data_IF_728087759443
#
_entry.id   IF_728087759443
#
_cell.length_a   1.000
_cell.length_b   1.000
_cell.length_c   1.000
_cell.angle_alpha   90.00
_cell.angle_beta   90.00
_cell.angle_gamma   90.00
#
_symmetry.space_group_name_H-M   'P 1'
#
loop_
_entity.id
_entity.type
_entity.pdbx_description
1 polymer ?
#
# COMPACT_ATOMS: atom_id res chain seq x y z
N UNK A 1 -9.07 -29.68 -17.14
CA UNK A 1 -8.75 -28.33 -17.07
C UNK A 1 -8.33 -28.90 -15.67
N UNK A 2 -7.17 -29.32 -15.00
CA UNK A 2 -6.81 -29.77 -13.60
C UNK A 2 -6.72 -28.46 -12.75
N UNK A 3 -7.43 -28.98 -11.58
CA UNK A 3 -7.34 -27.59 -10.72
C UNK A 3 -6.09 -27.55 -10.20
N UNK A 4 -5.21 -26.00 -10.77
CA UNK A 4 -3.94 -26.29 -9.63
C UNK A 4 -3.99 -25.56 -8.59
N UNK A 5 -3.12 -26.80 -7.77
CA UNK A 5 -3.41 -26.79 -6.07
C UNK A 5 -2.45 -25.62 -5.98
N UNK A 6 -3.49 -25.22 -4.91
CA UNK A 6 -2.70 -23.69 -4.65
C UNK A 6 -1.92 -23.79 -3.43
N UNK A 7 -0.35 -24.29 -3.57
CA UNK A 7 0.42 -24.07 -2.56
C UNK A 7 0.38 -23.43 -1.09
N UNK A 8 -0.99 -23.00 0.13
CA UNK A 8 -0.92 -22.73 1.32
C UNK A 8 0.03 -22.85 2.12
N UNK A 9 0.78 -21.61 1.68
CA UNK A 9 2.05 -21.76 3.11
C UNK A 9 1.58 -21.03 4.37
N UNK A 10 0.89 -21.93 5.27
CA UNK A 10 0.01 -21.64 6.61
C UNK A 10 1.45 -21.26 7.85
N UNK A 11 1.84 -20.15 7.65
CA UNK A 11 2.35 -19.41 8.33
C UNK A 11 1.82 -18.98 9.75
N UNK A 12 1.24 -20.13 10.44
CA UNK A 12 0.73 -19.06 11.68
C UNK A 12 1.71 -18.39 12.36
N UNK A 13 1.42 -17.40 12.43
CA UNK A 13 1.86 -15.68 13.41
C UNK A 13 0.80 -15.04 13.86
N UNK A 14 0.28 -15.37 15.17
CA UNK A 14 -0.57 -14.65 16.00
C UNK A 14 -2.01 -15.36 15.16
N UNK A 15 -2.33 -16.56 14.36
CA UNK A 15 -3.61 -17.24 14.29
C UNK A 15 -3.71 -16.29 12.77
N UNK A 16 -2.96 -15.63 12.26
CA UNK A 16 -3.09 -15.10 10.85
C UNK A 16 -2.48 -15.72 9.83
N UNK A 17 -3.42 -16.64 8.83
CA UNK A 17 -3.00 -17.63 7.49
C UNK A 17 -2.44 -16.06 6.82
N UNK A 18 -1.44 -16.98 6.31
CA UNK A 18 -0.48 -16.42 5.13
C UNK A 18 -1.03 -16.94 4.20
N UNK A 19 -1.52 -15.61 3.35
CA UNK A 19 -1.13 -16.64 1.35
C UNK A 19 -0.44 -15.66 0.66
N UNK A 20 0.08 -16.95 -0.08
CA UNK A 20 1.38 -15.97 -0.99
C UNK A 20 0.45 -16.76 -2.40
N UNK A 21 0.83 -15.88 -3.14
CA UNK A 21 0.26 -16.36 -4.96
C UNK A 21 1.56 -16.41 -5.57
N UNK A 22 1.84 -17.58 -6.09
CA UNK A 22 2.73 -17.89 -7.15
C UNK A 22 2.92 -17.52 -8.40
N UNK A 23 4.20 -17.01 -9.09
CA UNK A 23 3.75 -16.39 -9.99
C UNK A 23 3.05 -16.91 -11.58
N UNK A 24 3.47 -18.54 -11.42
CA UNK A 24 2.72 -19.66 -12.57
C UNK A 24 1.52 -19.52 -12.25
N UNK A 25 0.58 -19.54 -10.75
CA UNK A 25 -0.70 -19.30 -10.62
C UNK A 25 -1.70 -18.33 -11.23
N UNK A 26 -0.60 -17.30 -10.91
CA UNK A 26 -0.91 -15.70 -11.29
C UNK A 26 -1.45 -15.68 -13.21
N UNK A 27 0.27 -16.06 -13.32
CA UNK A 27 -0.18 -16.59 -15.10
C UNK A 27 -1.41 -17.12 -15.81
N UNK A 28 -1.42 -18.41 -15.11
CA UNK A 28 -2.60 -19.31 -15.34
C UNK A 28 -3.79 -18.64 -15.13
N UNK A 29 -4.23 -17.62 -13.99
CA UNK A 29 -5.42 -16.74 -13.96
C UNK A 29 -5.46 -15.98 -15.12
N UNK A 30 -4.32 -15.29 -15.31
CA UNK A 30 -4.26 -14.30 -15.98
C UNK A 30 -4.42 -14.86 -17.87
N UNK A 31 -4.27 -15.57 -17.80
CA UNK A 31 -4.23 -16.83 -19.41
C UNK A 31 -2.81 -15.84 -20.51
N UNK A 32 -2.33 -15.68 -19.12
CA UNK A 32 -0.45 -15.20 -19.74
C UNK A 32 0.08 -15.73 -19.52
N UNK A 33 1.67 -15.41 -20.77
CA UNK A 33 3.07 -16.20 -20.13
C UNK A 33 4.01 -14.93 -19.84
N UNK A 34 4.96 -15.33 -19.22
CA UNK A 34 5.97 -14.48 -18.44
C UNK A 34 6.67 -13.57 -19.35
N UNK A 35 6.25 -13.67 -20.60
CA UNK A 35 7.11 -13.00 -21.56
C UNK A 35 6.05 -11.82 -21.92
N UNK A 36 5.02 -12.31 -22.14
CA UNK A 36 3.66 -10.90 -22.38
C UNK A 36 3.62 -9.97 -20.93
N UNK A 37 3.82 -10.74 -19.79
CA UNK A 37 3.29 -10.13 -18.49
C UNK A 37 4.73 -8.71 -18.36
N UNK A 38 5.89 -9.93 -18.26
CA UNK A 38 7.43 -8.55 -18.38
C UNK A 38 6.98 -7.30 -19.61
N UNK A 39 6.44 -7.73 -20.91
CA UNK A 39 6.30 -6.91 -21.50
C UNK A 39 5.45 -5.59 -21.25
N UNK A 40 3.89 -6.01 -20.95
CA UNK A 40 2.78 -5.20 -20.16
C UNK A 40 3.32 -4.25 -18.79
N UNK A 41 3.99 -4.89 -18.09
CA UNK A 41 4.92 -4.74 -17.30
C UNK A 41 5.60 -2.90 -17.45
N UNK A 42 6.59 -3.61 -18.37
CA UNK A 42 7.33 -2.42 -19.14
C UNK A 42 6.58 -0.87 -19.42
N UNK A 43 7.26 0.09 -20.10
CA UNK A 43 6.56 0.93 -20.97
C UNK A 43 6.43 0.96 -22.51
N UNK A 44 5.27 1.14 -23.07
CA UNK A 44 4.57 1.07 -24.13
C UNK A 44 4.00 1.97 -24.62
N UNK A 45 3.74 2.84 -26.14
CA UNK A 45 2.79 3.56 -26.51
C UNK A 45 1.45 3.80 -25.71
N UNK A 46 0.75 2.68 -25.20
CA UNK A 46 -0.49 2.73 -24.30
C UNK A 46 0.02 3.44 -23.02
N UNK A 47 1.15 2.92 -22.44
CA UNK A 47 1.64 3.47 -21.11
C UNK A 47 2.86 3.75 -20.88
N UNK A 48 3.39 4.94 -21.37
CA UNK A 48 4.71 5.48 -21.77
C UNK A 48 5.63 5.10 -19.93
N UNK A 49 5.02 4.82 -18.73
CA UNK A 49 5.54 4.67 -17.73
C UNK A 49 5.98 3.08 -17.11
N UNK A 50 7.10 2.16 -16.57
CA UNK A 50 6.74 1.02 -16.13
C UNK A 50 5.90 1.11 -15.04
N UNK A 51 5.00 0.02 -14.99
CA UNK A 51 4.58 -0.41 -13.68
C UNK A 51 4.95 -0.24 -12.59
N UNK A 52 6.20 0.06 -12.13
CA UNK A 52 6.58 0.66 -11.07
C UNK A 52 6.33 2.02 -10.73
N UNK A 53 5.86 2.70 -11.80
CA UNK A 53 5.55 4.29 -11.54
C UNK A 53 4.23 4.63 -11.56
N UNK A 54 3.13 3.40 -11.95
CA UNK A 54 2.09 3.06 -11.46
C UNK A 54 1.04 3.86 -10.48
N UNK A 55 0.06 4.91 -10.91
CA UNK A 55 -0.83 5.79 -9.64
C UNK A 55 -1.40 4.83 -8.39
N UNK A 56 -1.60 2.71 -8.78
CA UNK A 56 -2.29 2.22 -8.26
C UNK A 56 -0.43 1.65 -7.38
N UNK A 57 0.37 1.36 -8.11
CA UNK A 57 1.20 1.03 -7.06
C UNK A 57 2.08 1.85 -6.50
N UNK A 58 2.00 3.59 -7.23
CA UNK A 58 2.32 4.01 -6.08
C UNK A 58 1.72 4.32 -4.58
N UNK A 59 0.48 4.14 -5.14
CA UNK A 59 -0.73 4.29 -3.62
C UNK A 59 -0.20 3.28 -2.76
N UNK A 60 -0.21 2.09 -3.44
CA UNK A 60 0.70 1.03 -2.49
C UNK A 60 1.83 1.07 -1.55
N UNK A 61 3.01 1.32 -2.64
CA UNK A 61 4.05 1.95 -1.93
C UNK A 61 4.23 2.61 -1.22
N UNK A 62 3.11 3.75 -1.15
CA UNK A 62 2.70 5.34 -0.22
C UNK A 62 2.47 4.37 1.31
N UNK A 63 1.47 3.71 1.14
CA UNK A 63 1.21 2.66 2.52
C UNK A 63 1.97 1.72 2.98
N UNK A 64 2.49 0.84 2.05
CA UNK A 64 3.84 0.17 2.58
C UNK A 64 4.85 0.82 3.49
N UNK A 65 5.33 2.25 2.64
CA UNK A 65 6.19 3.10 3.72
C UNK A 65 5.65 3.57 4.95
N UNK A 66 4.57 3.63 4.94
CA UNK A 66 3.75 3.92 6.43
C UNK A 66 4.03 3.46 6.96
N UNK A 67 3.85 1.98 6.91
CA UNK A 67 3.84 0.80 7.20
C UNK A 67 4.76 0.39 8.08
N UNK A 68 5.88 0.64 7.39
CA UNK A 68 7.14 0.57 7.60
C UNK A 68 7.79 1.32 8.54
N UNK A 69 7.90 2.75 8.48
CA UNK A 69 7.85 3.69 9.81
C UNK A 69 7.21 3.86 10.86
N UNK A 70 5.49 2.94 11.13
CA UNK A 70 5.30 2.90 12.18
C UNK A 70 5.53 1.74 12.95
N UNK A 71 5.73 0.61 12.09
CA UNK A 71 6.54 -0.72 12.56
C UNK A 71 7.35 -0.17 13.33
N UNK A 72 8.61 0.27 12.41
CA UNK A 72 9.84 0.70 13.35
C UNK A 72 9.85 1.50 14.43
N UNK A 73 8.98 2.77 14.52
CA UNK A 73 8.61 3.28 15.34
C UNK A 73 8.22 2.46 16.81
N UNK A 74 7.43 1.43 16.69
CA UNK A 74 6.78 0.47 17.66
C UNK A 74 7.75 -0.41 18.26
N UNK A 75 8.24 -0.92 17.17
CA UNK A 75 9.84 -1.81 17.73
C UNK A 75 10.43 -0.52 18.59
N UNK A 76 10.70 0.58 18.41
CA UNK A 76 11.18 1.38 19.42
C UNK A 76 10.68 1.48 20.42
N UNK A 77 9.72 1.75 20.58
CA UNK A 77 8.55 2.38 21.44
C UNK A 77 8.80 0.85 22.69
N UNK A 78 8.36 -0.32 21.93
CA UNK A 78 8.07 -1.64 22.69
C UNK A 78 10.16 -1.78 23.08
N UNK A 79 10.84 -1.68 22.89
CA UNK A 79 12.06 -2.06 23.20
C UNK A 79 12.41 -0.88 24.46
N UNK A 80 11.99 0.45 24.00
CA UNK A 80 12.36 1.45 25.39
C UNK A 80 11.59 1.06 26.39
N UNK A 81 10.60 0.88 26.00
CA UNK A 81 9.16 1.07 27.44
C UNK A 81 9.57 -0.73 28.47
N UNK A 82 9.45 -2.23 27.45
CA UNK A 82 9.76 -2.88 27.71
C UNK A 82 11.30 -3.53 28.20
N UNK A 83 12.01 -3.10 27.03
CA UNK A 83 13.36 -4.25 27.78
C UNK A 83 13.68 -2.95 28.73
N UNK A 84 13.82 -1.41 28.49
CA UNK A 84 14.87 -0.90 29.13
C UNK A 84 14.21 0.23 30.29
N UNK A 85 12.82 0.27 30.47
CA UNK A 85 12.22 0.75 31.39
C UNK A 85 12.15 2.23 31.60
N UNK A 86 12.54 2.96 30.01
CA UNK A 86 12.75 4.28 29.59
C UNK A 86 11.23 4.83 29.18
N UNK A 87 10.67 5.78 29.90
CA UNK A 87 9.34 6.40 29.01
C UNK A 87 9.62 7.03 27.66
N UNK A 88 8.30 6.89 27.46
CA UNK A 88 7.69 7.38 26.29
C UNK A 88 7.36 8.75 26.24
N UNK A 89 8.29 9.51 26.03
CA UNK A 89 7.94 11.34 25.89
C UNK A 89 6.76 11.73 24.63
N UNK A 90 6.16 12.90 25.37
CA UNK A 90 4.72 12.94 25.00
C UNK A 90 4.67 13.45 23.32
N UNK A 91 6.00 14.29 22.72
CA UNK A 91 5.42 14.26 21.47
C UNK A 91 5.67 13.10 20.51
N UNK A 92 6.20 11.71 21.21
CA UNK A 92 6.24 10.43 20.22
C UNK A 92 5.38 10.09 20.38
N UNK A 93 4.35 10.02 21.59
CA UNK A 93 3.30 9.85 21.12
C UNK A 93 2.27 10.34 19.91
N UNK A 94 2.19 11.65 20.22
CA UNK A 94 1.42 12.59 19.82
C UNK A 94 1.89 12.46 17.81
N UNK A 95 3.17 12.62 17.83
CA UNK A 95 3.52 12.17 16.50
C UNK A 95 2.98 10.55 16.00
N UNK A 96 3.18 9.43 16.99
CA UNK A 96 2.55 7.91 16.35
C UNK A 96 1.56 8.07 16.16
N UNK A 97 0.19 9.09 17.36
CA UNK A 97 -1.02 8.85 16.80
C UNK A 97 -1.79 9.58 15.89
N UNK A 98 -1.01 10.82 15.31
CA UNK A 98 -0.83 11.64 13.96
C UNK A 98 -0.53 10.83 12.92
N UNK A 99 0.60 9.93 12.75
CA UNK A 99 0.55 9.03 12.06
C UNK A 99 -0.04 8.07 11.70
N UNK A 100 -0.61 7.57 12.74
CA UNK A 100 -1.43 6.38 12.43
C UNK A 100 -2.76 6.63 11.95
N UNK A 101 -3.61 7.81 12.41
CA UNK A 101 -4.72 8.06 12.05
C UNK A 101 -5.00 8.67 10.48
N UNK A 102 -3.29 9.27 10.00
CA UNK A 102 -3.10 9.13 8.49
C UNK A 102 -3.40 8.13 7.99
N UNK A 103 -2.84 7.07 7.93
CA UNK A 103 -2.57 5.39 7.76
C UNK A 103 -4.07 4.98 7.47
N UNK A 104 -4.59 5.15 9.06
CA UNK A 104 -6.30 5.02 8.58
C UNK A 104 -7.08 5.52 7.70
N UNK A 105 -6.84 6.98 8.03
CA UNK A 105 -7.17 7.81 7.01
C UNK A 105 -6.69 7.44 5.23
N UNK A 106 -5.72 7.19 4.97
CA UNK A 106 -5.29 6.74 3.85
C UNK A 106 -6.01 5.71 3.24
N UNK A 107 -5.90 4.83 3.86
CA UNK A 107 -5.73 3.27 3.74
C UNK A 107 -7.51 3.17 3.22
N UNK A 108 -8.31 3.69 4.09
CA UNK A 108 -10.40 3.58 4.03
C UNK A 108 -10.49 4.40 2.65
N UNK A 109 -9.46 5.67 2.53
CA UNK A 109 -9.85 6.45 1.07
C UNK A 109 -9.54 5.64 -0.26
N UNK A 110 -8.58 4.76 -0.06
CA UNK A 110 -7.14 3.38 -0.98
C UNK A 110 -8.30 2.55 -1.11
N UNK A 111 -9.23 1.96 -0.03
CA UNK A 111 -10.32 0.77 -0.34
C UNK A 111 -11.23 1.20 -0.72
N UNK A 112 -11.94 2.18 -0.26
CA UNK A 112 -13.35 2.74 -0.76
C UNK A 112 -12.95 3.19 -2.19
N UNK A 113 -11.92 3.72 -2.82
CA UNK A 113 -11.21 3.77 -4.72
C UNK A 113 -11.48 2.86 -5.04
N UNK A 114 -10.92 1.81 -5.09
CA UNK A 114 -10.36 0.99 -5.29
C UNK A 114 -11.91 0.32 -5.89
N UNK A 115 -13.06 -0.26 -4.52
CA UNK A 115 -14.32 -0.57 -4.67
C UNK A 115 -15.77 -0.22 -5.24
N UNK A 116 -15.41 1.50 -5.39
CA UNK A 116 -16.34 1.89 -5.67
C UNK A 116 -16.10 2.74 -7.07
N UNK A 117 -14.93 3.05 -7.67
CA UNK A 117 -14.25 3.93 -8.77
C UNK A 117 -13.71 3.04 -9.66
N UNK A 118 -12.11 2.29 -9.29
CA UNK A 118 -11.42 1.76 -10.09
C UNK A 118 -11.68 0.09 -10.04
N UNK A 119 -12.43 -0.88 -9.28
CA UNK A 119 -12.72 -2.15 -9.83
C UNK A 119 -13.96 -1.99 -10.59
N UNK A 120 -15.08 -1.28 -10.49
CA UNK A 120 -16.43 -0.86 -11.24
C UNK A 120 -15.90 -0.11 -12.99
N UNK A 121 -14.89 0.75 -13.07
CA UNK A 121 -14.32 0.64 -14.03
C UNK A 121 -13.89 -0.30 -15.12
N UNK A 122 -13.07 -0.88 -13.85
CA UNK A 122 -12.09 -2.08 -15.13
C UNK A 122 -13.17 -2.87 -15.66
N UNK A 123 -14.48 -3.14 -14.34
CA UNK A 123 -15.20 -4.31 -14.83
C UNK A 123 -15.54 -4.31 -15.85
N UNK A 124 -16.17 -3.21 -16.61
CA UNK A 124 -16.46 -2.96 -17.72
C UNK A 124 -15.94 -3.18 -19.08
N UNK A 125 -14.87 -3.82 -19.29
CA UNK A 125 -14.34 -4.78 -20.55
C UNK A 125 -13.14 -5.75 -19.85
N UNK A 126 -13.01 -5.80 -18.64
CA UNK A 126 -12.64 -7.32 -18.27
C UNK A 126 -12.91 -8.04 -16.67
N UNK A 127 -13.65 -9.12 -16.95
CA UNK A 127 -13.96 -9.85 -15.92
C UNK A 127 -12.70 -10.57 -14.81
N UNK A 128 -12.73 -9.39 -13.65
CA UNK A 128 -11.87 -9.35 -12.49
C UNK A 128 -11.78 -10.74 -12.00
N UNK A 129 -10.36 -11.45 -12.06
CA UNK A 129 -10.34 -12.84 -10.84
C UNK A 129 -10.63 -12.36 -9.82
N UNK A 130 -11.94 -13.67 -9.27
CA UNK A 130 -12.63 -13.75 -7.74
C UNK A 130 -11.22 -13.38 -6.99
N UNK A 131 -9.77 -14.18 -7.57
CA UNK A 131 -8.94 -14.19 -6.09
C UNK A 131 -8.74 -13.16 -6.01
N UNK A 132 -8.62 -11.78 -6.67
CA UNK A 132 -8.35 -10.56 -6.32
C UNK A 132 -9.22 -9.90 -5.92
N UNK A 133 -11.08 -10.14 -6.27
CA UNK A 133 -11.61 -9.66 -4.81
C UNK A 133 -12.00 -10.21 -3.62
N UNK A 134 -12.08 -11.75 -3.61
CA UNK A 134 -11.75 -12.53 -2.53
C UNK A 134 -10.90 -11.98 -1.31
N UNK A 135 -10.99 -10.95 -0.80
CA UNK A 135 -10.36 -10.40 0.90
C UNK A 135 -11.29 -10.12 1.77
N UNK A 136 -11.15 -10.50 2.92
CA UNK A 136 -12.02 -10.23 3.59
C UNK A 136 -11.93 -8.91 4.10
N UNK A 137 -12.27 -8.08 3.51
CA UNK A 137 -12.85 -6.75 3.73
C UNK A 137 -12.94 -5.68 5.41
N UNK A 138 -14.17 -6.70 5.06
CA UNK A 138 -14.25 -6.40 6.62
C UNK A 138 -13.53 -6.42 8.08
N UNK A 139 -12.98 -7.56 7.91
CA UNK A 139 -12.02 -7.87 8.89
C UNK A 139 -10.57 -7.29 8.90
N UNK A 140 -10.26 -6.46 7.33
CA UNK A 140 -9.31 -6.06 7.10
C UNK A 140 -9.47 -4.40 8.07
N UNK A 141 -10.74 -4.08 7.78
CA UNK A 141 -10.75 -3.14 7.95
C UNK A 141 -10.85 -2.66 9.50
N UNK A 142 -12.09 -3.74 10.30
CA UNK A 142 -12.01 -3.89 11.92
C UNK A 142 -10.61 -3.96 12.51
N UNK A 143 -9.45 -4.58 12.13
CA UNK A 143 -8.07 -4.36 12.56
C UNK A 143 -7.63 -2.90 12.36
N UNK A 144 -8.08 -2.47 11.78
CA UNK A 144 -7.42 -0.88 10.93
C UNK A 144 -7.98 -0.09 12.05
N UNK A 145 -9.35 -0.27 12.64
CA UNK A 145 -10.13 0.86 13.30
C UNK A 145 -9.22 0.13 14.77
N UNK A 146 -9.01 -1.06 14.90
CA UNK A 146 -8.64 -1.79 16.62
C UNK A 146 -7.18 -0.99 16.54
N UNK A 147 -6.59 -0.98 15.64
CA UNK A 147 -5.07 -0.27 15.50
C UNK A 147 -5.18 1.35 15.71
N UNK A 148 -6.02 1.67 15.42
CA UNK A 148 -6.35 3.66 15.75
C UNK A 148 -6.91 3.99 17.15
N UNK A 149 -7.72 2.89 17.84
CA UNK A 149 -8.40 2.96 19.18
C UNK A 149 -6.60 2.57 19.77
N UNK A 150 -6.44 1.47 19.62
CA UNK A 150 -5.08 1.12 20.77
C UNK A 150 -4.27 2.19 20.34
N UNK A 151 -3.80 3.02 19.40
CA UNK A 151 -2.69 3.70 19.64
C UNK A 151 -3.06 5.28 20.37
N UNK A 152 -4.80 5.54 20.49
CA UNK A 152 -5.16 6.63 20.77
C UNK A 152 -5.20 6.17 22.29
N UNK A 153 -5.08 5.27 22.54
CA UNK A 153 -4.85 4.85 24.28
C UNK A 153 -3.17 4.70 24.61
N UNK A 154 -2.35 4.80 23.75
CA UNK A 154 -0.71 4.98 23.92
C UNK A 154 -0.93 6.15 24.83
N UNK A 155 -0.11 6.50 26.14
CA UNK A 155 0.30 7.19 26.82
C UNK A 155 1.33 7.97 27.16
N UNK A 156 1.70 8.79 27.28
CA UNK A 156 3.63 8.96 27.50
C UNK A 156 3.90 8.05 29.14
N UNK A 157 4.96 8.25 29.52
CA UNK A 157 5.70 7.64 30.57
C UNK A 157 5.92 6.36 30.23
N UNK A 158 6.54 5.63 31.81
CA UNK A 158 6.93 3.99 31.33
C UNK A 158 5.76 3.11 32.38
N UNK A 159 4.84 3.49 32.50
CA UNK A 159 3.75 3.17 33.49
C UNK A 159 3.12 1.35 32.81
N UNK A 160 2.94 0.67 33.64
CA UNK A 160 2.53 -0.46 33.35
C UNK A 160 1.24 -0.75 31.80
N UNK A 161 0.33 0.41 31.95
CA UNK A 161 -0.28 0.63 31.36
C UNK A 161 -0.23 1.06 29.96
N UNK A 162 0.97 1.82 29.75
CA UNK A 162 1.57 2.73 28.29
C UNK A 162 2.25 1.28 27.60
N UNK A 163 2.83 0.31 28.86
CA UNK A 163 3.88 -0.91 28.56
C UNK A 163 2.66 -1.96 27.82
N UNK A 164 1.50 -2.17 27.85
CA UNK A 164 0.50 -3.16 27.86
C UNK A 164 -0.40 -2.57 26.50
N UNK A 165 -0.19 -1.26 26.30
CA UNK A 165 -0.67 -0.27 25.30
C UNK A 165 -0.29 -0.45 23.88
N UNK A 166 1.41 -0.25 24.33
CA UNK A 166 2.44 -0.56 22.92
C UNK A 166 2.69 -1.76 22.95
N UNK A 167 2.73 -2.71 23.83
CA UNK A 167 2.32 -4.38 23.29
C UNK A 167 1.34 -4.88 22.59
N UNK A 168 -0.04 -4.60 22.92
CA UNK A 168 -1.38 -4.70 21.94
C UNK A 168 -0.90 -3.91 20.52
N UNK A 169 -0.98 -2.63 20.68
CA UNK A 169 -0.96 -1.79 19.12
C UNK A 169 0.20 -2.54 18.35
N UNK A 170 1.97 -3.07 19.14
CA UNK A 170 2.51 -3.68 18.14
C UNK A 170 2.29 -4.89 17.65
N UNK A 171 1.80 -5.64 18.50
CA UNK A 171 1.20 -6.79 18.09
C UNK A 171 -0.52 -6.94 16.94
N UNK A 172 -1.00 -6.00 17.09
CA UNK A 172 -2.33 -5.88 16.10
C UNK A 172 -1.97 -5.46 14.78
N UNK A 173 -0.64 -4.46 14.84
CA UNK A 173 -0.14 -3.48 13.67
C UNK A 173 1.04 -4.96 12.81
N UNK A 174 1.63 -5.63 13.35
CA UNK A 174 2.02 -6.42 12.55
C UNK A 174 1.05 -7.35 12.10
N UNK A 175 -0.05 -7.88 12.70
CA UNK A 175 -1.39 -8.72 11.59
C UNK A 175 -1.72 -7.49 10.92
N UNK A 176 -2.25 -6.51 10.56
CA UNK A 176 -2.73 -5.32 9.94
C UNK A 176 -1.62 -5.78 8.47
N UNK A 177 -0.69 -4.99 9.06
CA UNK A 177 0.62 -4.52 7.96
C UNK A 177 0.69 -6.13 7.23
N UNK A 178 0.46 -7.07 7.38
CA UNK A 178 1.03 -8.51 6.92
C UNK A 178 -0.33 -8.68 6.18
N UNK A 179 -1.15 -8.69 6.50
CA UNK A 179 -2.59 -8.44 5.51
C UNK A 179 -2.65 -7.57 4.72
N UNK A 180 -2.46 -6.32 4.90
CA UNK A 180 -2.45 -5.33 3.88
C UNK A 180 -1.08 -5.60 2.92
N UNK A 181 -0.27 -6.28 3.10
CA UNK A 181 0.66 -6.29 2.06
C UNK A 181 0.24 -7.50 0.75
N UNK A 182 -0.22 -8.80 1.40
CA UNK A 182 -1.25 -9.89 1.20
C UNK A 182 -1.53 -9.59 0.13
N UNK A 183 -2.63 -8.18 0.52
CA UNK A 183 -3.64 -7.75 -0.31
C UNK A 183 -3.20 -7.21 -1.57
N UNK A 184 -2.05 -6.17 -1.27
CA UNK A 184 -1.77 -5.29 -2.22
C UNK A 184 -0.71 -5.66 -3.24
N UNK A 185 -0.37 -7.16 -2.88
CA UNK A 185 0.50 -7.87 -3.40
C UNK A 185 -0.08 -8.32 -4.32
N UNK A 186 -1.52 -9.31 -3.81
CA UNK A 186 -2.40 -9.98 -4.94
C UNK A 186 -3.02 -8.71 -5.83
N UNK A 187 -3.63 -7.50 -5.47
CA UNK A 187 -4.26 -6.55 -6.49
C UNK A 187 -2.86 -5.73 -7.38
N UNK A 188 -1.56 -6.09 -7.30
CA UNK A 188 -0.35 -5.95 -8.13
C UNK A 188 -0.34 -6.84 -9.11
N UNK A 189 0.01 -8.09 -8.53
CA UNK A 189 0.07 -9.43 -9.29
C UNK A 189 -1.04 -9.80 -10.65
N UNK A 190 -2.37 -9.27 -10.09
CA UNK A 190 -3.31 -9.89 -10.67
C UNK A 190 -4.10 -8.57 -11.73
N UNK A 191 -4.31 -7.40 -10.47
CA UNK A 191 -4.93 -6.57 -11.44
C UNK A 191 -4.54 -5.40 -12.12
N UNK A 192 -2.82 -5.22 -11.86
CA UNK A 192 -1.92 -4.64 -12.61
C UNK A 192 -2.01 -4.54 -13.92
N UNK A 193 -1.56 -5.92 -14.45
CA UNK A 193 -1.41 -6.18 -15.99
C UNK A 193 -2.95 -6.27 -16.30
N UNK A 194 -4.07 -6.66 -15.85
CA UNK A 194 -5.23 -6.83 -16.56
C UNK A 194 -5.71 -5.31 -16.74
N UNK A 195 -5.50 -3.84 -15.88
CA UNK A 195 -5.03 -2.72 -16.01
C UNK A 195 -4.60 -2.35 -17.37
N UNK A 196 -3.53 -2.93 -17.39
CA UNK A 196 -2.39 -2.18 -18.79
C UNK A 196 -3.06 -2.90 -19.97
N UNK A 197 -3.37 -4.26 -20.04
CA UNK A 197 -3.58 -4.74 -21.64
C UNK A 197 -5.21 -4.00 -22.01
N UNK A 198 -6.09 -3.95 -21.13
CA UNK A 198 -7.28 -3.15 -21.36
C UNK A 198 -7.17 -1.78 -21.62
N UNK A 199 -6.81 -1.56 -20.94
CA UNK A 199 -6.77 0.38 -20.90
C UNK A 199 -5.74 1.18 -21.46
N UNK A 200 -5.74 2.64 -21.08
CA UNK A 200 -4.34 3.37 -21.73
C UNK A 200 -3.96 4.04 -20.47
N UNK A 201 -2.47 4.61 -20.19
CA UNK A 201 -2.48 5.26 -19.23
C UNK A 201 -3.56 6.83 -18.89
N UNK A 202 -3.38 7.16 -20.61
CA UNK A 202 -4.86 8.17 -20.51
C UNK A 202 -6.43 8.51 -20.28
N UNK A 203 -6.74 6.99 -20.48
CA UNK A 203 -7.85 6.45 -19.33
C UNK A 203 -7.83 6.71 -18.66
N UNK A 204 -6.99 6.12 -17.72
CA UNK A 204 -6.50 5.54 -16.14
C UNK A 204 -6.19 7.23 -15.43
N UNK A 205 -5.67 7.53 -16.34
CA UNK A 205 -5.04 9.68 -15.82
C UNK A 205 -7.09 10.40 -15.48
N UNK A 206 -7.79 10.02 -16.97
CA UNK A 206 -8.78 10.59 -17.23
C UNK A 206 -9.89 10.68 -15.42
N UNK A 207 -10.30 9.01 -15.23
CA UNK A 207 -10.45 8.75 -13.69
C UNK A 207 -9.86 9.03 -12.69
N UNK A 208 -8.62 9.22 -12.79
CA UNK A 208 -7.89 9.84 -11.48
C UNK A 208 -8.01 11.31 -11.46
N UNK A 209 -8.26 11.89 -12.74
CA UNK A 209 -7.92 13.35 -13.30
C UNK A 209 -8.79 14.60 -11.87
N UNK A 210 -9.87 13.83 -11.12
CA UNK A 210 -10.89 14.58 -10.28
C UNK A 210 -10.49 14.34 -9.15
N UNK A 211 -10.33 12.70 -8.91
CA UNK A 211 -9.30 12.76 -6.97
C UNK A 211 -8.06 13.34 -6.88
N UNK A 212 -7.23 13.39 -7.79
CA UNK A 212 -5.72 14.17 -7.65
C UNK A 212 -6.18 16.00 -7.59
N UNK A 213 -6.93 15.91 -8.60
CA UNK A 213 -7.30 17.69 -7.84
C UNK A 213 -8.42 17.64 -6.63
N UNK A 214 -8.71 17.16 -6.12
CA UNK A 214 -9.14 17.36 -5.05
C UNK A 214 -8.32 16.92 -4.12
N UNK A 215 -7.28 16.21 -3.70
CA UNK A 215 -5.98 15.81 -3.04
C UNK A 215 -5.58 17.04 -2.09
N UNK A 216 -5.48 17.20 -1.09
CA UNK A 216 -4.86 18.04 -0.05
C UNK A 216 -4.05 18.06 -0.02
N UNK A 217 -2.81 19.22 0.01
CA UNK A 217 -1.49 19.43 -0.09
C UNK A 217 -0.65 18.25 0.72
N UNK A 218 -1.34 18.11 1.79
CA UNK A 218 -0.76 17.10 2.77
C UNK A 218 -1.12 14.92 2.29
N UNK A 219 -2.19 15.51 1.34
CA UNK A 219 -2.27 13.85 1.23
C UNK A 219 -1.88 13.53 -0.35
N UNK A 220 -1.29 14.66 -1.08
CA UNK A 220 -0.35 14.57 -1.99
C UNK A 220 1.16 14.63 -1.63
N UNK A 221 1.42 14.78 -0.91
CA UNK A 221 2.56 14.66 -0.33
C UNK A 221 2.54 13.27 0.39
N UNK A 222 2.00 12.75 1.25
CA UNK A 222 1.76 11.22 1.16
C UNK A 222 1.98 10.74 0.36
N UNK A 223 1.19 10.47 -0.88
CA UNK A 223 1.50 9.45 -2.03
C UNK A 223 2.83 9.79 -2.63
N UNK A 224 3.27 11.14 -2.78
CA UNK A 224 4.36 11.23 -3.66
C UNK A 224 6.14 10.62 -2.20
N UNK A 225 5.57 10.11 -1.21
CA UNK A 225 6.55 9.86 -0.55
C UNK A 225 7.91 9.22 -0.59
N UNK A 226 7.02 7.57 -1.27
CA UNK A 226 8.09 6.86 -1.71
C UNK A 226 9.09 7.26 -2.26
N UNK A 227 8.73 8.05 -3.73
CA UNK A 227 9.78 8.60 -4.66
C UNK A 227 10.42 9.38 -4.21
N UNK A 228 10.66 9.71 -2.99
CA UNK A 228 11.53 10.44 -2.55
C UNK A 228 12.84 9.67 -2.28
N UNK A 229 12.95 9.22 -1.44
CA UNK A 229 13.84 7.77 -1.04
C UNK A 229 14.02 7.66 -2.74
N UNK A 230 13.80 7.09 -3.82
CA UNK A 230 14.20 7.09 -4.88
C UNK A 230 15.19 7.82 -5.45
N UNK A 231 14.70 8.95 -5.67
CA UNK A 231 15.28 10.39 -5.52
C UNK A 231 16.91 10.84 -5.11
N UNK A 232 16.83 10.07 -3.17
CA UNK A 232 18.23 10.46 -2.80
C UNK A 232 19.28 8.92 -2.63
N UNK A 233 18.58 8.12 -3.01
CA UNK A 233 19.57 7.32 -3.25
C UNK A 233 20.22 7.29 -4.81
N UNK A 234 19.45 7.88 -5.98
CA UNK A 234 19.83 8.42 -7.15
C UNK A 234 21.21 9.26 -7.15
N UNK A 235 21.10 9.83 -6.29
CA UNK A 235 21.47 11.25 -6.20
C UNK A 235 23.10 10.79 -5.60
N UNK A 236 22.95 9.61 -4.76
CA UNK A 236 24.83 9.28 -4.32
C UNK A 236 25.26 8.33 -5.58
N UNK A 237 24.25 7.61 -6.88
CA UNK A 237 24.92 7.00 -7.60
C UNK A 237 25.26 8.14 -9.07
N UNK A 238 25.25 9.42 -9.03
CA UNK A 238 26.26 10.59 -9.41
C UNK A 238 25.01 10.88 -11.33
N UNK A 239 23.84 10.46 -10.91
CA UNK A 239 23.05 10.56 -12.34
C UNK A 239 22.43 12.16 -11.83
N UNK A 240 22.60 13.50 -12.20
CA UNK A 240 22.18 14.57 -12.30
C UNK A 240 21.11 14.86 -12.86
N UNK A 241 19.78 14.04 -12.20
CA UNK A 241 18.80 14.76 -12.76
C UNK A 241 17.78 15.49 -11.95
N UNK A 242 17.77 16.58 -13.14
CA UNK A 242 17.30 18.19 -12.36
C UNK A 242 15.67 18.13 -12.15
N UNK A 243 15.23 18.54 -10.99
CA UNK A 243 14.07 18.28 -10.08
C UNK A 243 12.74 18.63 -11.28
N UNK A 244 12.67 19.12 -12.54
CA UNK A 244 11.61 20.06 -13.28
C UNK A 244 11.21 19.49 -14.65
N UNK A 245 11.43 18.11 -14.66
CA UNK A 245 11.06 17.55 -15.85
C UNK A 245 9.42 16.30 -15.51
N UNK A 246 9.33 15.83 -14.65
CA UNK A 246 8.54 15.17 -13.86
C UNK A 246 7.10 15.15 -13.45
N UNK A 247 7.25 16.43 -12.78
CA UNK A 247 5.99 16.68 -11.95
C UNK A 247 5.04 17.93 -12.82
N UNK A 248 5.50 18.22 -14.15
CA UNK A 248 5.04 19.15 -14.84
C UNK A 248 4.19 18.68 -16.43
N UNK A 249 4.22 17.34 -16.38
CA UNK A 249 3.66 16.91 -17.61
C UNK A 249 2.57 15.62 -17.39
N UNK A 250 1.73 15.87 -16.36
CA UNK A 250 0.88 15.02 -16.00
C UNK A 250 -0.43 16.69 -16.01
N UNK A 251 -1.23 16.94 -16.93
CA UNK A 251 -2.51 17.04 -17.06
C UNK A 251 -2.84 19.02 -16.61
N UNK A 252 -2.19 19.99 -16.95
CA UNK A 252 -2.26 21.21 -17.35
C UNK A 252 -2.03 21.47 -18.90
N UNK A 253 -1.98 20.83 -19.58
CA UNK A 253 -2.35 21.91 -20.83
C UNK A 253 -3.27 22.42 -21.54
N UNK A 254 -3.27 23.93 -20.71
CA UNK A 254 -4.72 24.76 -21.07
C UNK A 254 -4.03 24.82 -22.81
N UNK A 255 -4.91 24.90 -23.47
CA UNK A 255 -5.00 25.39 -25.04
C UNK A 255 -3.86 24.48 -26.03
#
# INVERSE_FOLDING_TARGET
MTAATVTKFKLVDHGVTLEFMELDQALQILCMCHVELVRLMGSSANWPFPATLDGWKLSHDAIRYHMDAIFSALETAKASLVERGKALAEWQVTLLQIIVRDLYRNVHQHVHHKRHTLFPWMSTRVDLPAKMLDYDEATLLALLDRVRQLCESVSSGATASAKRAVGELHSAFLVLRTLLRQQMEREELLGLPLLRKHFTAREAAALEKKRVAAMKPHDLAWLLRPLVGLLMCGVRRGYGVTWLGVAWRVGLGGE
#
